data_IF_265018323159
#
_entry.id   IF_265018323159
#
_cell.length_a   1.000
_cell.length_b   1.000
_cell.length_c   1.000
_cell.angle_alpha   90.00
_cell.angle_beta   90.00
_cell.angle_gamma   90.00
#
_symmetry.space_group_name_H-M   'P 1'
#
loop_
_entity.id
_entity.type
_entity.pdbx_description
1 polymer ?
#
# COMPACT_ATOMS: atom_id res chain seq x y z
N UNK A 1 -3.44 -14.40 2.86
CA UNK A 1 -3.06 -13.01 3.48
C UNK A 1 -1.69 -12.84 3.80
N UNK A 2 -1.00 -13.60 4.96
CA UNK A 2 0.37 -13.45 5.55
C UNK A 2 1.77 -13.91 4.39
N UNK A 3 1.44 -14.65 3.32
CA UNK A 3 2.26 -15.16 2.10
C UNK A 3 2.53 -14.15 1.25
N UNK A 4 0.47 -13.02 1.08
CA UNK A 4 0.90 -12.38 0.08
C UNK A 4 1.84 -10.72 0.37
N UNK A 5 1.62 -10.71 1.87
CA UNK A 5 1.97 -9.46 2.49
C UNK A 5 3.84 -9.95 2.36
N UNK A 6 4.22 -10.62 2.86
CA UNK A 6 5.23 -11.68 3.05
C UNK A 6 6.18 -11.20 1.33
N UNK A 7 5.50 -11.41 0.57
CA UNK A 7 5.64 -11.32 -1.15
C UNK A 7 6.00 -9.84 -1.43
N UNK A 8 5.35 -9.07 -0.74
CA UNK A 8 4.87 -7.52 -1.32
C UNK A 8 6.02 -7.08 -0.80
N UNK A 9 6.51 -7.07 0.83
CA UNK A 9 7.84 -6.65 1.36
C UNK A 9 8.90 -7.06 0.65
N UNK A 10 8.68 -8.42 0.21
CA UNK A 10 10.08 -8.69 -0.46
C UNK A 10 10.38 -8.04 -1.79
N UNK A 11 9.21 -7.93 -2.60
CA UNK A 11 9.11 -7.31 -3.46
C UNK A 11 9.67 -5.51 -3.73
N UNK A 12 8.99 -4.91 -2.51
CA UNK A 12 9.37 -3.71 -2.37
C UNK A 12 11.06 -3.52 -2.11
N UNK A 13 11.30 -4.52 -1.10
CA UNK A 13 13.09 -4.58 -1.17
C UNK A 13 13.73 -4.89 -2.25
N UNK A 14 13.46 -4.96 -2.95
CA UNK A 14 14.29 -6.05 -4.74
C UNK A 14 14.05 -4.67 -5.20
N UNK A 15 13.03 -3.93 -5.33
CA UNK A 15 12.78 -2.46 -5.99
C UNK A 15 13.53 -1.40 -5.52
N UNK A 16 13.85 -1.26 -4.22
CA UNK A 16 14.67 -0.62 -3.46
C UNK A 16 16.30 -0.40 -3.48
N UNK A 17 16.26 -1.99 -3.16
CA UNK A 17 17.42 -2.23 -3.31
C UNK A 17 18.83 -2.22 -4.34
N UNK A 18 18.37 -2.02 -5.89
CA UNK A 18 18.68 -1.75 -6.83
C UNK A 18 19.54 -2.77 -7.61
N UNK A 19 18.97 -3.83 -7.09
CA UNK A 19 19.15 -5.45 -7.43
C UNK A 19 19.07 -6.18 -8.49
N UNK A 20 18.90 -4.97 -9.56
CA UNK A 20 18.43 -5.90 -10.96
C UNK A 20 20.06 -5.57 -10.85
N UNK A 21 20.48 -6.79 -11.25
CA UNK A 21 22.03 -7.29 -11.38
C UNK A 21 22.40 -6.46 -12.81
N UNK A 22 23.85 -5.75 -12.43
CA UNK A 22 24.59 -5.12 -13.31
C UNK A 22 23.54 -4.74 -14.42
N UNK A 23 22.62 -4.35 -14.94
CA UNK A 23 21.74 -4.17 -15.87
C UNK A 23 22.20 -2.53 -16.89
N UNK A 24 22.98 -2.84 -17.46
CA UNK A 24 23.39 -1.96 -18.20
C UNK A 24 22.73 -1.38 -19.31
N UNK A 25 21.53 -1.46 -19.65
CA UNK A 25 20.57 -1.29 -20.90
C UNK A 25 18.88 -1.24 -20.27
N UNK A 26 18.55 -0.05 -20.39
CA UNK A 26 16.90 -0.02 -20.23
C UNK A 26 15.95 -1.14 -20.96
N UNK A 27 16.57 -2.09 -21.78
CA UNK A 27 15.74 -3.21 -21.98
C UNK A 27 16.12 -4.23 -20.82
N UNK A 28 16.80 -4.16 -20.25
CA UNK A 28 17.14 -5.34 -19.07
C UNK A 28 15.90 -5.18 -17.74
N UNK A 29 16.10 -4.13 -17.45
CA UNK A 29 15.36 -3.66 -16.06
C UNK A 29 13.85 -3.80 -16.53
N UNK A 30 13.27 -4.10 -17.75
CA UNK A 30 11.96 -4.04 -18.12
C UNK A 30 11.53 -5.83 -17.95
N UNK A 31 12.42 -6.26 -18.09
CA UNK A 31 11.68 -7.99 -18.51
C UNK A 31 11.46 -8.22 -16.64
N UNK A 32 11.84 -7.97 -15.65
CA UNK A 32 11.37 -8.91 -14.20
C UNK A 32 10.10 -8.43 -14.06
N UNK A 33 9.80 -6.98 -14.46
CA UNK A 33 8.32 -6.00 -14.72
C UNK A 33 7.17 -6.81 -14.77
N UNK A 34 7.81 -7.34 -16.27
CA UNK A 34 6.71 -8.12 -17.57
C UNK A 34 6.72 -9.78 -17.27
N UNK A 35 7.62 -9.86 -16.59
CA UNK A 35 7.64 -11.38 -16.08
C UNK A 35 6.70 -11.75 -15.01
N UNK A 36 7.13 -10.68 -14.02
CA UNK A 36 6.30 -10.30 -12.51
C UNK A 36 4.49 -10.69 -12.98
N UNK A 37 3.98 -9.77 -13.78
CA UNK A 37 2.42 -9.44 -14.62
C UNK A 37 2.28 -10.83 -15.31
N UNK A 38 2.95 -11.03 -16.06
CA UNK A 38 2.47 -13.03 -16.31
C UNK A 38 2.85 -13.84 -15.35
N UNK A 39 3.60 -13.87 -14.51
CA UNK A 39 3.76 -15.09 -13.26
C UNK A 39 2.32 -14.76 -12.79
N UNK A 40 2.31 -13.55 -12.12
CA UNK A 40 1.10 -13.28 -11.00
C UNK A 40 -0.30 -13.85 -11.77
N UNK A 41 -0.94 -13.39 -13.12
CA UNK A 41 -1.89 -13.14 -13.80
C UNK A 41 -2.06 -14.78 -14.33
N UNK A 42 -0.84 -15.53 -14.58
CA UNK A 42 -0.61 -17.15 -14.39
C UNK A 42 -1.08 -17.84 -13.27
N UNK A 43 -0.57 -17.70 -12.20
CA UNK A 43 -1.31 -17.93 -10.58
C UNK A 43 -2.16 -17.96 -10.00
N UNK A 44 -2.80 -16.33 -10.18
CA UNK A 44 -4.00 -16.25 -10.34
C UNK A 44 -5.31 -16.99 -11.09
N UNK A 45 -4.65 -17.79 -12.21
CA UNK A 45 -5.60 -18.90 -13.12
C UNK A 45 -6.66 -17.67 -13.47
N UNK A 46 -5.77 -16.47 -14.28
CA UNK A 46 -6.19 -15.66 -15.19
C UNK A 46 -5.67 -15.70 -16.99
N UNK A 47 -4.93 -16.06 -16.93
CA UNK A 47 -3.86 -16.84 -18.02
C UNK A 47 -3.75 -18.27 -18.18
N UNK A 48 -3.49 -18.75 -19.20
CA UNK A 48 -3.31 -20.42 -19.71
C UNK A 48 -2.20 -20.49 -20.57
N UNK A 49 -1.12 -19.73 -19.97
CA UNK A 49 0.47 -20.53 -21.37
C UNK A 49 0.26 -21.79 -21.33
N UNK A 50 1.21 -22.32 -22.49
CA UNK A 50 1.46 -23.56 -22.51
C UNK A 50 2.36 -23.97 -21.66
N UNK A 51 3.22 -23.35 -20.65
CA UNK A 51 4.12 -23.64 -19.72
C UNK A 51 3.99 -22.87 -18.78
N UNK A 52 3.78 -22.57 -17.53
CA UNK A 52 4.42 -22.64 -16.25
C UNK A 52 5.29 -20.88 -16.47
N UNK A 53 5.17 -19.89 -16.33
CA UNK A 53 6.16 -18.39 -16.18
C UNK A 53 6.79 -18.91 -15.47
N UNK A 54 8.27 -18.47 -16.02
CA UNK A 54 9.64 -18.59 -14.93
C UNK A 54 9.07 -17.53 -13.28
N UNK A 55 9.26 -18.09 -12.37
CA UNK A 55 9.25 -16.33 -11.56
C UNK A 55 10.65 -15.89 -12.06
N UNK A 56 10.18 -14.41 -11.44
CA UNK A 56 11.35 -13.22 -11.55
C UNK A 56 12.03 -13.53 -10.41
N UNK A 57 11.62 -14.15 -9.57
CA UNK A 57 12.72 -14.00 -8.34
C UNK A 57 12.32 -15.31 -7.34
N UNK A 58 13.08 -15.76 -6.47
CA UNK A 58 12.46 -16.79 -5.53
C UNK A 58 11.52 -16.18 -4.66
N UNK A 59 11.19 -15.04 -4.16
CA UNK A 59 10.42 -14.55 -3.53
C UNK A 59 8.97 -14.51 -4.04
N UNK A 60 8.94 -14.62 -5.54
CA UNK A 60 7.34 -15.25 -6.27
C UNK A 60 6.70 -16.54 -5.66
N UNK A 61 7.75 -17.10 -5.10
CA UNK A 61 6.94 -18.25 -4.83
C UNK A 61 5.70 -18.28 -3.85
N UNK A 62 5.96 -17.21 -3.05
CA UNK A 62 5.50 -16.53 -1.93
C UNK A 62 3.85 -16.80 -2.25
N UNK A 63 4.25 -15.31 -3.63
CA UNK A 63 2.63 -15.01 -4.23
C UNK A 63 1.86 -16.66 -4.81
N UNK A 64 2.78 -17.67 -5.62
CA UNK A 64 2.61 -18.46 -5.93
C UNK A 64 1.71 -19.30 -4.91
N UNK A 65 2.37 -19.66 -3.86
CA UNK A 65 1.33 -20.17 -2.43
C UNK A 65 0.04 -19.34 -2.33
N UNK A 66 0.26 -18.23 -1.79
CA UNK A 66 -1.03 -17.59 -2.01
C UNK A 66 -2.03 -17.42 -2.97
N UNK A 67 -1.93 -17.59 -4.24
CA UNK A 67 -2.85 -17.51 -5.59
C UNK A 67 -3.29 -18.56 -5.10
N UNK A 68 -2.57 -19.65 -5.33
CA UNK A 68 -3.33 -21.13 -5.16
C UNK A 68 -4.11 -21.40 -3.96
N UNK A 69 -4.24 -20.63 -3.03
CA UNK A 69 -5.65 -20.31 -1.98
C UNK A 69 -6.67 -19.57 -2.30
N UNK A 70 -6.16 -18.67 -3.48
CA UNK A 70 -6.93 -17.60 -3.73
C UNK A 70 -8.38 -17.91 -4.82
N UNK A 71 -7.78 -19.21 -5.36
CA UNK A 71 -7.94 -19.50 -6.71
C UNK A 71 -9.51 -20.34 -5.86
N UNK A 72 -9.11 -20.53 -4.94
CA UNK A 72 -10.09 -21.66 -4.14
C UNK A 72 -11.19 -21.41 -3.41
N UNK A 73 -10.88 -19.93 -3.06
CA UNK A 73 -11.87 -18.98 -2.57
C UNK A 73 -12.54 -18.04 -2.58
N UNK A 74 -12.01 -17.36 -4.02
CA UNK A 74 -12.50 -16.21 -4.04
C UNK A 74 -12.66 -16.49 -5.91
N UNK A 75 -13.95 -15.88 -6.64
CA UNK A 75 -14.05 -15.70 -8.10
C UNK A 75 -13.03 -14.91 -8.55
N UNK A 76 -13.78 -15.18 -10.39
CA UNK A 76 -12.92 -14.57 -11.24
C UNK A 76 -12.82 -13.38 -10.89
N UNK A 77 -13.69 -12.63 -11.09
CA UNK A 77 -13.67 -11.00 -10.58
C UNK A 77 -12.78 -10.80 -9.49
N UNK A 78 -12.95 -11.28 -8.71
CA UNK A 78 -11.94 -11.27 -7.49
C UNK A 78 -10.68 -11.22 -7.62
N UNK A 79 -10.14 -12.47 -8.55
CA UNK A 79 -9.34 -12.64 -8.77
C UNK A 79 -8.45 -11.43 -9.88
N UNK A 80 -9.08 -11.24 -10.85
CA UNK A 80 -9.21 -9.54 -11.58
C UNK A 80 -8.72 -8.43 -10.97
N UNK A 81 -9.73 -7.90 -9.65
CA UNK A 81 -9.52 -7.26 -8.86
C UNK A 81 -7.73 -7.30 -8.51
N UNK A 82 -7.98 -8.21 -7.77
CA UNK A 82 -6.13 -8.58 -7.24
C UNK A 82 -5.43 -8.42 -8.14
N UNK A 83 -5.55 -8.68 -9.26
CA UNK A 83 -4.11 -8.83 -10.04
C UNK A 83 -4.23 -7.46 -11.17
N UNK A 84 -5.33 -6.85 -11.52
CA UNK A 84 -5.34 -4.83 -11.33
C UNK A 84 -4.05 -4.24 -10.36
N UNK A 85 -4.78 -4.55 -8.81
CA UNK A 85 -3.80 -4.00 -7.78
C UNK A 85 -2.16 -4.30 -7.36
N UNK A 86 -2.39 -5.54 -7.72
CA UNK A 86 -0.70 -6.03 -8.24
C UNK A 86 0.08 -4.79 -9.29
N UNK A 87 -0.72 -4.98 -10.74
CA UNK A 87 -0.39 -4.80 -12.44
C UNK A 87 -0.07 -2.97 -11.74
N UNK A 88 -1.32 -2.44 -11.18
CA UNK A 88 -1.19 -1.09 -10.61
C UNK A 88 0.33 -0.39 -10.25
N UNK A 89 0.28 -1.27 -8.71
CA UNK A 89 1.74 -1.43 -8.20
C UNK A 89 3.03 -1.72 -8.65
N UNK A 90 3.16 -2.76 -9.52
CA UNK A 90 4.30 -3.11 -10.29
C UNK A 90 4.68 -1.82 -11.13
N UNK A 91 3.62 -1.33 -12.10
CA UNK A 91 3.89 -0.60 -13.09
C UNK A 91 3.95 1.07 -12.21
N UNK A 92 3.68 1.11 -10.90
CA UNK A 92 3.80 2.60 -10.57
C UNK A 92 5.34 2.55 -10.02
N UNK A 93 6.09 1.82 -9.29
CA UNK A 93 7.10 1.56 -8.76
C UNK A 93 8.04 2.12 -10.20
N UNK A 94 8.10 1.83 -11.18
CA UNK A 94 9.16 2.65 -12.25
C UNK A 94 8.47 3.87 -12.02
N UNK A 95 7.59 4.62 -12.08
CA UNK A 95 7.47 6.46 -11.71
C UNK A 95 8.75 6.67 -10.47
N UNK A 96 8.30 5.73 -9.26
CA UNK A 96 8.67 6.82 -8.06
C UNK A 96 10.51 7.06 -8.68
N UNK A 97 11.09 5.08 -9.08
CA UNK A 97 12.52 5.61 -9.63
C UNK A 97 12.98 6.37 -10.40
N UNK A 98 11.83 7.03 -11.09
CA UNK A 98 12.58 8.24 -11.83
C UNK A 98 12.61 9.54 -11.54
N UNK A 99 11.63 9.66 -9.95
CA UNK A 99 11.87 10.86 -9.01
C UNK A 99 13.22 10.99 -8.26
N UNK A 100 13.38 9.69 -8.15
CA UNK A 100 14.61 9.45 -7.10
C UNK A 100 16.10 9.26 -7.45
N UNK A 101 16.32 8.74 -9.04
CA UNK A 101 17.32 8.73 -9.69
C UNK A 101 17.59 10.43 -10.53
N UNK A 102 16.34 11.18 -10.00
CA UNK A 102 17.07 12.49 -10.84
C UNK A 102 17.17 13.58 -9.79
N UNK A 103 17.29 13.62 -8.71
CA UNK A 103 17.56 14.02 -7.28
C UNK A 103 16.21 15.12 -6.99
N UNK A 104 15.20 15.13 -7.67
CA UNK A 104 14.03 16.10 -8.22
C UNK A 104 13.06 16.05 -6.92
N UNK A 105 13.22 16.66 -5.86
CA UNK A 105 11.45 17.07 -4.94
C UNK A 105 10.28 17.28 -5.82
N UNK A 106 9.41 16.43 -6.40
CA UNK A 106 8.08 16.66 -6.52
C UNK A 106 7.30 17.55 -6.01
N UNK A 107 6.01 18.28 -6.47
CA UNK A 107 5.17 19.12 -6.17
C UNK A 107 4.31 18.34 -5.23
N UNK A 108 3.65 19.12 -3.77
CA UNK A 108 2.73 18.11 -3.49
C UNK A 108 1.73 17.06 -3.87
N UNK A 109 1.39 17.66 -4.90
CA UNK A 109 0.64 17.26 -5.94
C UNK A 109 0.81 16.08 -6.54
N UNK A 110 2.06 15.90 -7.02
CA UNK A 110 2.80 15.34 -8.06
C UNK A 110 2.90 14.21 -7.02
N UNK A 111 3.90 14.50 -5.93
CA UNK A 111 4.02 13.06 -4.71
C UNK A 111 2.42 12.10 -4.62
N UNK A 112 1.34 13.19 -4.52
CA UNK A 112 -0.11 12.36 -4.30
C UNK A 112 -0.33 11.20 -5.23
N UNK A 113 0.05 12.28 -6.56
CA UNK A 113 -0.69 11.11 -7.33
C UNK A 113 0.58 9.91 -7.99
N UNK A 114 1.51 10.11 -7.49
CA UNK A 114 2.49 8.97 -7.82
C UNK A 114 2.35 7.93 -6.84
N UNK A 115 2.03 8.45 -5.36
CA UNK A 115 2.53 7.81 -4.09
C UNK A 115 0.85 6.77 -3.52
N UNK A 116 -0.20 7.55 -4.51
CA UNK A 116 -1.52 6.71 -4.44
C UNK A 116 -1.15 5.12 -5.08
N UNK A 117 -0.23 5.48 -6.37
CA UNK A 117 -0.43 3.85 -6.95
C UNK A 117 1.18 3.02 -6.05
N UNK A 118 1.89 4.26 -6.16
CA UNK A 118 2.89 3.16 -5.19
C UNK A 118 3.15 2.34 -4.14
N UNK A 119 1.93 2.88 -3.23
CA UNK A 119 1.47 2.46 -1.84
C UNK A 119 0.77 1.19 -2.06
N UNK A 120 0.72 -0.07 -1.53
CA UNK A 120 0.95 -1.41 -1.17
C UNK A 120 -0.32 -1.60 -0.56
N UNK A 121 -1.24 -0.26 -0.15
CA UNK A 121 -2.76 -0.99 0.64
C UNK A 121 -3.19 -1.51 -0.07
N UNK A 122 -3.63 -0.21 -1.38
CA UNK A 122 -4.40 -1.04 -2.44
C UNK A 122 -4.32 -2.20 -2.63
N UNK A 123 -3.31 -3.41 -3.22
CA UNK A 123 -3.11 -4.35 -3.04
C UNK A 123 -4.05 -5.49 -1.69
N UNK A 124 -3.36 -4.77 -0.43
CA UNK A 124 -4.25 -5.59 0.58
C UNK A 124 -5.76 -4.88 0.32
N UNK A 125 -6.19 -3.91 0.22
CA UNK A 125 -7.79 -3.33 -0.22
C UNK A 125 -8.50 -4.88 -1.11
N UNK A 126 -7.58 -5.21 -2.01
CA UNK A 126 -7.87 -6.15 -3.08
C UNK A 126 -8.98 -7.51 -2.29
N UNK A 127 -7.76 -7.67 -1.26
CA UNK A 127 -7.83 -9.32 -0.30
C UNK A 127 -8.65 -8.61 0.59
N UNK A 128 -9.84 -7.70 0.86
CA UNK A 128 -10.57 -7.32 1.75
C UNK A 128 -11.88 -8.38 1.60
N UNK A 129 -12.33 -8.47 0.68
CA UNK A 129 -13.64 -9.22 0.19
C UNK A 129 -13.43 -11.14 0.35
N UNK A 130 -11.71 -11.26 0.82
CA UNK A 130 -11.58 -12.83 0.65
C UNK A 130 -11.41 -12.90 2.20
N UNK A 131 -10.60 -11.65 2.92
CA UNK A 131 -10.83 -11.94 4.62
C UNK A 131 -11.94 -11.35 5.10
N UNK A 132 -13.25 -10.90 5.06
CA UNK A 132 -14.14 -10.72 4.88
C UNK A 132 -15.40 -12.08 4.61
N UNK A 133 -14.92 -12.66 3.84
CA UNK A 133 -15.86 -13.94 3.06
C UNK A 133 -17.49 -13.27 3.04
N UNK A 134 -16.83 -12.49 1.86
CA UNK A 134 -17.83 -11.52 0.73
C UNK A 134 -17.39 -11.54 -0.09
N UNK A 135 -18.84 -11.73 -1.21
CA UNK A 135 -18.72 -11.53 -2.50
C UNK A 135 -19.88 -9.94 -2.78
N UNK A 136 -18.94 -9.21 -2.69
CA UNK A 136 -19.39 -7.64 -3.15
C UNK A 136 -20.13 -7.27 -4.66
N UNK A 137 -21.66 -7.21 -4.46
CA UNK A 137 -22.04 -6.75 -5.64
C UNK A 137 -21.60 -5.47 -6.65
N UNK A 138 -21.22 -5.45 -7.79
CA UNK A 138 -20.98 -4.50 -8.63
C UNK A 138 -21.38 -3.24 -8.39
N UNK A 139 -23.02 -2.68 -8.73
CA UNK A 139 -23.51 -1.94 -7.80
C UNK A 139 -23.10 -1.21 -6.65
N UNK A 140 -22.47 -2.20 -5.52
CA UNK A 140 -21.41 -0.95 -4.11
C UNK A 140 -20.50 -1.06 -4.78
N UNK A 141 -19.51 -1.86 -5.93
CA UNK A 141 -17.63 -1.36 -5.77
C UNK A 141 -17.75 -0.37 -6.73
N UNK A 142 -19.15 0.12 -7.51
CA UNK A 142 -18.88 1.02 -8.76
C UNK A 142 -19.68 2.77 -7.77
N UNK A 143 -19.71 2.37 -7.02
CA UNK A 143 -20.30 4.00 -5.97
C UNK A 143 -18.98 5.05 -5.15
N UNK A 144 -19.58 6.15 -5.40
CA UNK A 144 -18.31 7.09 -5.06
C UNK A 144 -18.11 6.83 -3.46
N UNK A 145 -19.38 6.04 -2.75
CA UNK A 145 -18.11 5.87 -1.27
C UNK A 145 -17.82 4.83 -1.22
N UNK A 146 -17.78 3.94 -2.15
CA UNK A 146 -16.72 2.76 -1.98
C UNK A 146 -15.27 3.17 -2.67
N UNK A 147 -15.26 4.24 -3.33
CA UNK A 147 -13.88 4.99 -4.26
C UNK A 147 -13.50 5.55 -3.04
N UNK A 148 -14.34 6.38 -2.81
CA UNK A 148 -13.81 7.41 -1.19
C UNK A 148 -13.30 6.49 0.38
N UNK A 149 -13.87 5.14 0.55
CA UNK A 149 -13.51 4.43 1.51
C UNK A 149 -11.86 4.08 1.03
N UNK A 150 -11.50 3.25 0.08
CA UNK A 150 -10.81 2.64 -0.63
C UNK A 150 -9.54 4.28 -0.56
N UNK A 151 -9.71 5.08 -1.20
CA UNK A 151 -8.99 6.69 -1.50
C UNK A 151 -8.48 6.68 -0.23
N UNK A 152 -9.18 6.56 0.81
CA UNK A 152 -9.03 7.40 2.50
C UNK A 152 -8.49 6.56 3.41
N UNK A 153 -8.50 5.17 3.45
CA UNK A 153 -7.92 3.94 3.27
C UNK A 153 -6.01 4.03 2.94
N UNK A 154 -6.09 4.10 1.97
CA UNK A 154 -4.77 4.62 1.15
C UNK A 154 -4.35 5.88 1.86
N UNK A 155 -5.41 6.88 1.74
CA UNK A 155 -4.19 7.74 1.90
C UNK A 155 -3.67 7.95 3.67
N UNK A 156 -4.51 7.32 4.10
CA UNK A 156 -4.06 6.96 5.76
C UNK A 156 -3.16 6.19 6.16
N UNK A 157 -2.96 4.97 5.28
CA UNK A 157 -2.12 4.27 5.04
C UNK A 157 -0.30 5.00 4.56
N UNK A 158 -0.57 6.05 3.48
CA UNK A 158 0.65 6.84 2.98
C UNK A 158 0.84 7.56 4.34
N UNK A 159 -0.01 8.47 4.64
CA UNK A 159 0.42 9.21 6.02
C UNK A 159 1.21 8.48 7.00
N UNK A 160 0.44 7.25 7.45
CA UNK A 160 1.03 6.56 8.85
C UNK A 160 2.73 6.48 8.60
N UNK A 161 2.82 5.56 7.23
CA UNK A 161 4.12 4.71 6.62
C UNK A 161 5.10 6.50 6.58
N UNK A 162 4.58 7.03 5.97
CA UNK A 162 5.60 8.30 5.74
C UNK A 162 6.25 9.26 6.84
N UNK A 163 5.27 9.24 8.32
CA UNK A 163 5.61 10.06 9.64
C UNK A 163 6.37 8.95 10.35
N UNK A 164 6.17 7.74 9.97
CA UNK A 164 7.20 6.73 10.92
C UNK A 164 8.21 6.28 10.46
N UNK A 165 8.27 6.59 9.42
CA UNK A 165 8.96 6.24 8.24
C UNK A 165 9.88 7.33 8.31
N UNK A 166 9.98 8.33 8.53
CA UNK A 166 10.59 9.86 8.07
C UNK A 166 12.19 9.73 8.17
N UNK A 167 12.47 9.17 9.69
CA UNK A 167 13.57 9.22 10.21
C UNK A 167 14.43 8.05 9.19
N UNK A 168 14.57 7.17 8.67
CA UNK A 168 14.67 5.81 7.94
C UNK A 168 14.87 6.80 6.69
N UNK A 169 14.02 7.37 5.70
CA UNK A 169 13.75 7.72 4.46
C UNK A 169 14.74 9.00 3.90
N UNK A 170 14.83 9.76 5.20
CA UNK A 170 15.78 10.48 5.47
C UNK A 170 17.25 10.47 4.98
N UNK A 171 17.79 9.29 5.60
CA UNK A 171 19.05 8.60 5.50
C UNK A 171 19.26 7.87 4.11
N UNK A 172 18.28 7.56 3.35
CA UNK A 172 18.12 6.41 2.46
C UNK A 172 17.55 7.41 1.13
N UNK A 173 17.28 8.94 0.92
CA UNK A 173 17.45 9.63 0.00
C UNK A 173 15.76 9.44 -0.79
N UNK A 174 15.38 8.95 -0.30
CA UNK A 174 14.01 8.35 -0.70
C UNK A 174 12.55 9.50 -0.34
N UNK A 175 11.93 9.58 -1.16
CA UNK A 175 10.73 10.87 -1.16
C UNK A 175 9.88 10.67 -0.24
N UNK A 176 9.38 11.37 0.47
CA UNK A 176 8.70 11.41 1.93
C UNK A 176 7.98 12.59 1.92
N UNK A 177 6.74 12.30 2.06
CA UNK A 177 5.70 13.39 2.28
C UNK A 177 5.96 14.68 3.08
N UNK A 178 6.69 14.60 4.34
CA UNK A 178 6.88 15.53 5.23
C UNK A 178 8.07 16.72 4.62
N UNK A 179 9.22 16.52 4.06
CA UNK A 179 10.28 16.87 3.44
C UNK A 179 9.62 17.95 2.27
N UNK A 180 8.61 16.81 0.83
CA UNK A 180 7.92 17.27 0.35
C UNK A 180 6.61 18.65 0.52
N UNK A 181 6.35 18.47 1.34
CA UNK A 181 5.31 19.50 2.13
C UNK A 181 6.29 20.84 2.60
N UNK A 182 7.10 20.60 3.35
CA UNK A 182 8.14 21.43 4.13
C UNK A 182 8.59 22.84 2.56
N UNK A 183 9.20 21.54 1.65
CA UNK A 183 9.73 22.53 0.35
C UNK A 183 8.88 23.22 -0.16
N UNK A 184 7.32 22.60 -0.28
CA UNK A 184 6.60 23.35 -1.50
C UNK A 184 5.88 24.57 -0.27
N UNK A 185 5.71 24.27 0.85
CA UNK A 185 5.04 25.48 1.53
C UNK A 185 6.25 26.16 2.35
N UNK A 186 7.52 26.22 2.39
CA UNK A 186 8.66 27.01 3.49
C UNK A 186 7.93 26.75 4.72
N UNK A 187 7.05 26.51 5.47
CA UNK A 187 6.80 25.62 6.56
C UNK A 187 8.05 25.29 7.51
N UNK A 188 7.72 25.58 8.88
CA UNK A 188 8.24 24.52 9.68
C UNK A 188 7.96 22.94 9.99
N UNK A 189 8.46 22.42 10.09
CA UNK A 189 8.66 20.52 10.42
C UNK A 189 7.13 20.52 11.11
N UNK A 190 7.17 21.32 12.62
CA UNK A 190 6.01 21.18 13.17
C UNK A 190 4.55 21.82 12.61
N UNK A 191 4.77 22.31 11.78
CA UNK A 191 3.52 23.25 11.16
C UNK A 191 3.08 21.84 10.04
N UNK A 192 3.90 21.57 9.32
CA UNK A 192 3.88 20.54 8.43
C UNK A 192 3.33 19.59 9.24
N UNK A 193 3.79 18.87 10.24
CA UNK A 193 3.00 17.53 11.09
C UNK A 193 1.77 18.02 11.45
N UNK A 194 1.64 19.10 12.23
CA UNK A 194 0.36 19.59 12.14
C UNK A 194 -0.52 19.74 11.40
N UNK A 195 -0.17 19.73 9.89
CA UNK A 195 -1.14 19.80 9.16
C UNK A 195 -1.16 18.43 8.27
N UNK A 196 -0.32 17.40 8.46
CA UNK A 196 -0.48 15.92 8.05
C UNK A 196 -1.29 14.91 8.98
N UNK A 197 -1.13 15.34 10.07
CA UNK A 197 -2.41 15.17 11.16
C UNK A 197 -3.43 15.33 11.21
N UNK A 198 -3.84 16.56 10.58
CA UNK A 198 -5.22 16.69 10.64
C UNK A 198 -5.81 16.44 9.13
N UNK A 199 -4.90 15.71 8.66
CA UNK A 199 -5.24 15.13 6.70
C UNK A 199 -5.41 13.97 7.42
N UNK A 200 -5.02 13.55 8.15
CA UNK A 200 -5.20 11.92 9.05
C UNK A 200 -6.32 11.78 9.73
N UNK A 201 -7.26 12.32 10.83
CA UNK A 201 -7.79 13.01 11.08
C UNK A 201 -8.88 12.09 9.69
N UNK A 202 -8.94 13.64 9.25
CA UNK A 202 -10.02 13.84 8.18
C UNK A 202 -9.89 12.67 6.93
N UNK A 203 -9.17 11.80 7.00
CA UNK A 203 -9.25 10.35 6.50
C UNK A 203 -9.87 9.54 7.35
N UNK A 204 -9.54 9.23 8.91
CA UNK A 204 -10.96 8.40 9.54
C UNK A 204 -12.03 8.92 9.26
N UNK A 205 -12.51 10.40 9.54
CA UNK A 205 -13.96 10.61 9.62
C UNK A 205 -13.98 10.45 8.09
N UNK A 206 -13.75 10.49 7.17
CA UNK A 206 -14.34 10.16 5.35
C UNK A 206 -14.61 8.57 5.20
N UNK A 207 -13.55 7.87 6.35
CA UNK A 207 -13.86 6.21 6.23
C UNK A 207 -14.96 6.07 7.08
N UNK A 208 -15.24 6.35 8.19
CA UNK A 208 -16.62 6.25 8.92
C UNK A 208 -17.89 6.76 8.36
N UNK A 209 -17.66 8.46 7.30
CA UNK A 209 -18.57 8.73 6.70
C UNK A 209 -18.91 7.86 5.20
N UNK A 210 -18.22 6.99 4.45
CA UNK A 210 -18.37 5.92 3.40
C UNK A 210 -18.92 5.14 4.15
N UNK A 211 -18.32 4.46 4.93
CA UNK A 211 -18.54 3.50 5.72
C UNK A 211 -20.35 2.93 5.97
N UNK A 212 -20.58 4.06 6.81
CA UNK A 212 -21.87 4.47 6.85
C UNK A 212 -22.71 4.50 5.67
N UNK A 213 -22.59 5.62 4.84
CA UNK A 213 -23.37 5.55 3.35
C UNK A 213 -23.37 3.94 2.67
N UNK A 214 -22.52 3.68 2.53
CA UNK A 214 -22.37 2.02 2.21
C UNK A 214 -23.33 1.03 2.40
N UNK A 215 -23.00 1.17 4.02
CA UNK A 215 -24.07 0.29 4.95
C UNK A 215 -25.66 0.75 4.76
N UNK A 216 -26.23 2.04 4.47
CA UNK A 216 -27.61 2.47 4.56
C UNK A 216 -27.81 2.06 2.89
N UNK A 217 -27.16 1.66 1.84
CA UNK A 217 -27.56 1.25 0.67
C UNK A 217 -28.05 0.10 0.70
N UNK A 218 -27.46 -1.39 1.92
CA UNK A 218 -27.87 -2.46 1.50
C UNK A 218 -28.87 -2.71 2.56
N UNK A 219 -29.28 -1.53 3.24
CA UNK A 219 -30.50 -1.75 4.50
C UNK A 219 -31.39 -2.69 4.32
N UNK A 220 -31.92 -2.94 2.94
CA UNK A 220 -32.96 -3.94 3.10
C UNK A 220 -32.34 -5.11 2.79
N UNK A 221 -31.20 -5.61 3.10
CA UNK A 221 -30.62 -7.12 2.73
C UNK A 221 -29.42 -7.17 3.51
N UNK A 222 -30.35 -7.70 4.65
CA UNK A 222 -29.58 -8.24 6.22
C UNK A 222 -28.13 -9.32 6.06
N UNK A 223 -27.96 -10.13 4.83
CA UNK A 223 -26.72 -10.66 4.57
C UNK A 223 -26.10 -9.63 4.08
N UNK A 224 -25.95 -9.38 3.35
CA UNK A 224 -25.21 -8.19 2.06
C UNK A 224 -24.51 -6.72 3.25
N UNK A 225 -25.92 -6.32 4.14
CA UNK A 225 -25.54 -5.31 4.92
C UNK A 225 -24.34 -5.69 5.73
N UNK A 226 -24.41 -7.79 6.29
CA UNK A 226 -23.59 -8.07 7.68
C UNK A 226 -22.55 -8.65 6.94
N UNK A 227 -22.30 -8.79 5.47
CA UNK A 227 -21.03 -8.73 4.83
C UNK A 227 -20.08 -7.98 4.80
N UNK A 228 -20.78 -6.58 4.46
CA UNK A 228 -20.04 -5.21 4.01
C UNK A 228 -19.82 -5.06 5.42
N UNK A 229 -20.50 -5.05 6.62
CA UNK A 229 -20.02 -4.37 7.82
C UNK A 229 -18.53 -5.14 7.89
N UNK A 230 -18.61 -6.55 8.01
CA UNK A 230 -17.08 -7.08 7.93
C UNK A 230 -16.19 -6.61 6.85
N UNK A 231 -16.69 -6.26 5.90
CA UNK A 231 -15.54 -5.76 5.24
C UNK A 231 -15.26 -4.14 5.58
N UNK A 232 -16.00 -3.66 5.72
CA UNK A 232 -15.93 -2.13 6.53
C UNK A 232 -14.71 -2.35 7.38
N UNK A 233 -14.78 -3.28 8.34
CA UNK A 233 -14.11 -3.31 9.80
C UNK A 233 -12.62 -4.20 9.30
N UNK A 234 -12.36 -4.92 8.13
CA UNK A 234 -11.32 -5.04 7.77
C UNK A 234 -10.74 -4.03 7.22
N UNK A 235 -11.74 -3.15 6.09
CA UNK A 235 -10.74 -1.93 5.92
C UNK A 235 -10.05 -0.98 6.52
N UNK A 236 -10.84 -0.59 7.55
CA UNK A 236 -10.87 0.45 8.61
C UNK A 236 -9.48 -0.21 9.69
N UNK A 237 -9.50 -1.34 10.32
CA UNK A 237 -8.42 -1.91 10.45
C UNK A 237 -7.41 -1.87 9.92
N UNK A 238 -7.04 -1.95 8.63
CA UNK A 238 -5.91 -1.59 7.84
C UNK A 238 -4.97 -0.23 8.51
N UNK A 239 -5.78 0.37 8.42
CA UNK A 239 -4.74 2.06 8.85
C UNK A 239 -4.43 1.59 10.27
N UNK A 240 -5.37 1.43 10.88
CA UNK A 240 -4.81 0.88 12.30
C UNK A 240 -4.05 -0.20 12.40
N UNK A 241 -3.85 -1.09 12.11
CA UNK A 241 -2.56 -2.45 11.42
C UNK A 241 -1.52 -1.86 11.28
N UNK A 242 -1.62 -0.95 10.26
CA UNK A 242 -0.31 -0.13 9.68
C UNK A 242 0.17 0.36 11.16
N UNK A 243 -0.66 1.15 11.47
CA UNK A 243 0.15 2.35 12.92
C UNK A 243 0.86 1.31 13.72
N UNK A 244 0.23 0.61 14.22
CA UNK A 244 0.56 -0.34 15.31
C UNK A 244 2.19 -1.51 14.77
N UNK A 245 1.56 -1.99 13.43
CA UNK A 245 2.76 -2.76 12.62
C UNK A 245 4.28 -1.41 12.77
N UNK A 246 3.73 0.07 12.17
CA UNK A 246 4.98 0.15 12.21
C UNK A 246 5.29 1.05 13.66
N UNK A 247 4.53 0.87 14.60
CA UNK A 247 5.49 1.12 15.82
C UNK A 247 6.42 0.06 16.69
N UNK A 248 5.86 -1.14 15.89
CA UNK A 248 6.33 -2.69 16.80
C UNK A 248 7.26 -3.27 15.91
N UNK A 249 7.32 -3.26 14.81
CA UNK A 249 8.29 -3.47 13.89
C UNK A 249 9.54 -2.69 14.03
N UNK A 250 10.92 -4.13 13.88
CA UNK A 250 12.18 -3.37 13.92
C UNK A 250 12.46 -2.70 11.89
N UNK A 251 11.40 -2.71 11.48
CA UNK A 251 11.88 -1.99 10.38
C UNK A 251 12.31 0.05 10.47
N UNK A 252 11.26 0.43 11.02
CA UNK A 252 11.51 1.98 12.09
C UNK A 252 12.31 1.75 12.60
N UNK A 253 12.39 1.40 13.89
CA UNK A 253 12.91 0.96 15.13
C UNK A 253 12.25 2.53 16.03
N UNK A 254 11.28 2.70 15.94
CA UNK A 254 10.31 3.80 16.78
C UNK A 254 9.89 3.70 17.27
N UNK A 255 9.89 2.22 18.39
CA UNK A 255 9.22 1.65 19.08
C UNK A 255 9.87 2.18 20.57
N UNK A 256 10.66 2.76 20.44
CA UNK A 256 12.24 2.83 21.94
C UNK A 256 12.05 5.14 22.02
N UNK A 257 11.16 5.49 20.84
CA UNK A 257 10.87 6.86 20.87
C UNK A 257 9.13 6.96 21.47
N UNK A 258 8.72 5.80 22.34
CA UNK A 258 7.31 6.15 22.84
C UNK A 258 7.34 6.33 24.05
N UNK A 259 6.80 7.93 24.93
CA UNK A 259 6.68 8.02 25.38
C UNK A 259 5.39 7.85 26.52
N UNK A 260 5.26 7.77 27.35
CA UNK A 260 4.07 7.13 28.91
C UNK A 260 2.82 7.46 28.26
N UNK A 261 2.59 8.74 27.78
CA UNK A 261 1.41 9.60 27.32
C UNK A 261 0.85 8.65 25.89
N UNK A 262 1.83 7.88 25.09
CA UNK A 262 1.68 7.23 24.10
C UNK A 262 1.77 8.38 22.78
N UNK A 263 2.78 9.16 23.08
CA UNK A 263 3.25 10.16 22.14
C UNK A 263 4.47 9.86 21.59
N UNK A 264 5.27 10.07 20.30
CA UNK A 264 5.88 9.98 19.98
C UNK A 264 7.24 10.87 19.55
N UNK A 265 8.31 10.88 20.23
CA UNK A 265 9.74 12.03 20.00
C UNK A 265 10.96 11.15 19.22
N UNK A 266 10.60 11.08 18.09
CA UNK A 266 11.77 10.29 17.52
C UNK A 266 12.58 11.55 16.99
N UNK A 267 13.95 11.56 17.30
CA UNK A 267 14.92 12.15 16.75
C UNK A 267 16.01 12.25 15.62
N UNK A 268 15.55 12.98 14.66
CA UNK A 268 15.87 12.48 13.13
C UNK A 268 17.46 13.11 12.84
N UNK A 269 18.71 13.25 13.80
CA UNK A 269 19.75 13.36 13.87
C UNK A 269 20.04 12.14 14.28
N UNK A 270 21.09 11.45 13.88
CA UNK A 270 21.24 10.25 14.81
C UNK A 270 22.67 10.92 15.73
N UNK A 271 23.11 10.48 17.21
CA UNK A 271 23.74 10.53 18.03
C UNK A 271 24.88 10.19 16.84
N UNK A 272 26.28 10.81 17.30
CA UNK A 272 27.80 10.56 16.64
C UNK A 272 28.02 9.65 17.22
N UNK A 273 28.13 8.53 16.32
CA UNK A 273 28.73 7.13 16.13
C UNK A 273 29.56 6.91 17.06
N UNK A 274 29.19 6.45 18.29
CA UNK A 274 30.49 6.16 19.42
C UNK A 274 30.97 4.60 19.12
#
# INVERSE_FOLDING_TARGET
MALFGLWSFVWDDVLDSGDHGDHTSPSETVRPFEQALVYAEHHLGLSNPPNEPPAPSAAFGLLQHSARTLREQVNADQRLRIFNQIKIYIECCQTEQKYTSRGVVPSEQEYWEYRRDTSTIPMWLSLAEYAADVTLPRVILETDEFSTLWKQVNRGGIIINDVLSLRKEMHENVINLVPVMMHASGQSIDSVMSLIIQQLEKCVQDIKGAGRALLGMVDNDPLLRAGLQRYIDQVESMVTGAYYWSLECDRYQVAQYKQEDGSLVIPLKCAPHQ
#
